data_IF_474188549184
#
_entry.id   IF_474188549184
#
_cell.length_a   1.000
_cell.length_b   1.000
_cell.length_c   1.000
_cell.angle_alpha   90.00
_cell.angle_beta   90.00
_cell.angle_gamma   90.00
#
_symmetry.space_group_name_H-M   'P 1'
#
loop_
_entity.id
_entity.type
_entity.pdbx_description
1 polymer ?
#
# COMPACT_ATOMS: atom_id res chain seq x y z
N UNK A 1 -4.02 -17.64 7.74
CA UNK A 1 -4.27 -16.78 5.96
C UNK A 1 -5.85 -17.52 5.74
N UNK A 2 -6.84 -16.53 4.66
CA UNK A 2 -7.95 -17.76 3.85
C UNK A 2 -7.43 -18.17 2.90
N UNK A 3 -7.49 -19.56 2.78
CA UNK A 3 -6.82 -19.90 1.82
C UNK A 3 -6.85 -19.95 0.17
N UNK A 4 -5.94 -19.71 -0.21
CA UNK A 4 -6.03 -19.14 -1.88
C UNK A 4 -5.29 -18.07 -1.83
N UNK A 5 -5.11 -17.06 -1.06
CA UNK A 5 -4.38 -15.56 -1.33
C UNK A 5 -2.63 -15.82 -1.53
N UNK A 6 -2.57 -16.92 -1.49
CA UNK A 6 -1.00 -16.98 -1.57
C UNK A 6 -0.38 -16.72 -2.33
N UNK A 7 -1.13 -16.88 -3.63
CA UNK A 7 -0.56 -16.86 -5.22
C UNK A 7 -0.31 -15.27 -5.47
N UNK A 8 -1.33 -14.77 -5.77
CA UNK A 8 -1.73 -13.62 -5.96
C UNK A 8 -2.26 -12.70 -5.24
N UNK A 9 -2.07 -12.43 -3.83
CA UNK A 9 -2.80 -11.62 -2.83
C UNK A 9 -4.17 -11.58 -2.36
N UNK A 10 -4.42 -10.60 -1.67
CA UNK A 10 -5.71 -10.37 -1.42
C UNK A 10 -7.25 -10.79 -2.28
N UNK A 11 -8.29 -11.37 -1.79
CA UNK A 11 -9.64 -11.32 -2.66
C UNK A 11 -10.40 -10.30 -3.03
N UNK A 12 -9.77 -9.13 -2.43
CA UNK A 12 -9.89 -7.80 -3.09
C UNK A 12 -9.41 -7.25 -4.13
N UNK A 13 -9.90 -7.38 -5.37
CA UNK A 13 -9.34 -7.07 -6.75
C UNK A 13 -8.22 -5.58 -6.98
N UNK A 14 -8.81 -4.55 -5.81
CA UNK A 14 -8.17 -3.80 -6.12
C UNK A 14 -6.23 -3.77 -5.46
N UNK A 15 -7.02 -4.88 -4.34
CA UNK A 15 -5.46 -4.60 -3.80
C UNK A 15 -4.81 -6.50 -4.17
N UNK A 16 -5.07 -6.85 -5.04
CA UNK A 16 -4.75 -8.33 -5.51
C UNK A 16 -3.66 -7.62 -6.77
N UNK A 17 -2.56 -8.41 -6.79
CA UNK A 17 -1.49 -8.40 -7.99
C UNK A 17 -2.34 -8.81 -9.34
N UNK A 18 -1.54 -8.50 -10.63
CA UNK A 18 -2.42 -8.34 -11.66
C UNK A 18 -2.24 -9.88 -12.45
N UNK A 19 -3.07 -10.50 -12.78
CA UNK A 19 -2.10 -11.35 -14.27
C UNK A 19 -1.67 -12.19 -13.40
N UNK A 20 -1.69 -13.09 -12.62
CA UNK A 20 -1.68 -14.32 -12.06
C UNK A 20 0.19 -13.88 -11.69
N UNK A 21 0.45 -12.62 -11.40
CA UNK A 21 1.41 -12.03 -10.77
C UNK A 21 2.22 -12.64 -9.04
N UNK A 22 3.37 -12.25 -8.61
CA UNK A 22 3.30 -12.99 -6.94
C UNK A 22 3.05 -12.00 -6.17
N UNK A 23 2.20 -12.29 -5.45
CA UNK A 23 2.53 -11.58 -3.81
C UNK A 23 3.45 -11.59 -2.88
N UNK A 24 4.53 -10.47 -2.69
CA UNK A 24 5.82 -11.07 -2.32
C UNK A 24 5.85 -10.49 -0.63
N UNK A 25 4.63 -9.58 -0.62
CA UNK A 25 4.45 -8.53 0.99
C UNK A 25 2.61 -8.28 0.63
N UNK A 26 2.20 -8.81 2.09
CA UNK A 26 0.53 -8.72 2.03
C UNK A 26 0.47 -8.08 3.60
N UNK A 27 -0.07 -6.43 4.13
CA UNK A 27 0.13 -6.27 4.83
C UNK A 27 -1.47 -5.55 5.46
N UNK A 28 -2.23 -5.63 5.95
CA UNK A 28 -3.35 -5.78 6.25
C UNK A 28 -3.89 -5.09 7.79
N UNK A 29 -4.92 -3.97 8.06
CA UNK A 29 -5.70 -3.38 8.88
C UNK A 29 -7.02 -2.89 8.86
N UNK A 30 -8.12 -3.92 9.65
CA UNK A 30 -9.20 -3.68 9.35
C UNK A 30 -9.23 -3.95 8.15
N UNK A 31 -10.14 -3.27 7.16
CA UNK A 31 -10.53 -3.25 5.51
C UNK A 31 -9.19 -2.52 4.54
N UNK A 32 -8.56 -2.03 5.33
CA UNK A 32 -7.24 -1.77 4.36
C UNK A 32 -6.15 -2.84 4.15
N UNK A 33 -6.09 -2.85 2.53
CA UNK A 33 -5.26 -4.03 2.40
C UNK A 33 -4.24 -3.66 1.43
N UNK A 34 -3.00 -4.00 1.67
CA UNK A 34 -1.73 -3.70 1.22
C UNK A 34 -1.13 -4.90 0.70
N UNK A 35 -0.67 -5.05 -1.35
CA UNK A 35 0.61 -5.76 -1.49
C UNK A 35 1.39 -5.28 -2.04
N UNK A 36 2.15 -5.50 -2.13
CA UNK A 36 3.60 -5.89 -2.85
C UNK A 36 3.87 -6.84 -3.42
N UNK A 37 3.63 -6.62 -4.77
CA UNK A 37 3.59 -7.71 -5.77
C UNK A 37 4.77 -7.55 -6.91
N UNK A 38 5.24 -8.64 -7.45
CA UNK A 38 6.49 -8.61 -8.37
C UNK A 38 5.80 -9.03 -9.67
N UNK A 39 6.30 -8.85 -10.59
CA UNK A 39 5.43 -9.24 -12.58
C UNK A 39 6.87 -10.28 -12.66
N UNK A 40 6.58 -10.80 -13.63
CA UNK A 40 6.93 -11.57 -14.70
C UNK A 40 8.63 -11.38 -15.14
N UNK A 41 8.81 -9.81 -14.57
CA UNK A 41 10.54 -9.26 -15.12
C UNK A 41 10.75 -8.86 -13.58
N UNK A 42 10.47 -9.89 -12.50
CA UNK A 42 11.00 -9.57 -11.09
C UNK A 42 10.79 -7.72 -11.01
N UNK A 43 10.18 -6.82 -11.48
CA UNK A 43 9.70 -6.15 -11.20
C UNK A 43 9.03 -5.66 -9.88
N UNK A 44 9.30 -5.33 -8.77
CA UNK A 44 7.92 -5.11 -8.03
C UNK A 44 7.10 -3.96 -7.55
N UNK A 45 6.02 -3.40 -7.78
CA UNK A 45 4.74 -3.07 -7.62
C UNK A 45 3.98 -2.82 -6.37
N UNK A 46 3.22 -1.96 -6.02
CA UNK A 46 2.16 -1.91 -4.96
C UNK A 46 0.72 -1.88 -5.50
N UNK A 47 0.10 -2.92 -5.02
CA UNK A 47 -1.62 -2.75 -5.23
C UNK A 47 -2.41 -2.58 -3.63
N UNK A 48 -3.19 -1.15 -3.57
CA UNK A 48 -3.57 -1.34 -1.99
C UNK A 48 -5.22 -0.99 -2.20
N UNK A 49 -5.71 -1.19 -1.34
CA UNK A 49 -7.17 -0.63 -1.17
C UNK A 49 -7.39 -0.25 0.51
N UNK A 50 -7.11 1.46 -0.04
CA UNK A 50 -7.30 2.04 1.49
C UNK A 50 -8.29 3.59 1.42
N UNK A 51 -7.89 3.75 2.18
CA UNK A 51 -9.07 5.45 2.41
C UNK A 51 -8.12 6.56 1.50
N UNK A 52 -8.55 7.60 0.91
CA UNK A 52 -8.36 9.08 0.06
C UNK A 52 -6.98 9.60 1.68
N UNK A 53 -6.72 10.75 0.56
CA UNK A 53 -6.08 11.62 1.30
C UNK A 53 -7.08 12.47 2.28
N UNK A 54 -6.59 12.46 3.79
CA UNK A 54 -6.93 13.36 4.52
C UNK A 54 -7.80 14.48 4.02
N UNK A 55 -9.01 14.58 3.84
CA UNK A 55 -9.34 16.51 4.41
C UNK A 55 -8.48 17.05 5.60
N UNK A 56 -7.98 17.92 4.84
CA UNK A 56 -7.59 18.92 6.12
C UNK A 56 -8.51 20.05 6.88
N UNK A 57 -9.67 19.91 6.31
CA UNK A 57 -10.74 21.30 6.49
C UNK A 57 -11.41 19.85 7.23
N UNK A 58 -11.88 19.30 7.42
CA UNK A 58 -13.21 18.19 7.69
C UNK A 58 -12.55 16.72 8.35
N UNK A 59 -11.92 16.90 9.38
CA UNK A 59 -11.44 15.69 10.11
C UNK A 59 -13.04 14.59 9.99
N UNK A 60 -14.07 14.75 10.28
CA UNK A 60 -15.11 14.06 10.61
C UNK A 60 -16.02 13.43 9.18
N UNK A 61 -14.99 13.83 8.04
CA UNK A 61 -15.89 13.37 6.60
C UNK A 61 -15.54 11.75 6.62
N UNK A 62 -16.53 10.85 6.65
CA UNK A 62 -16.05 9.58 5.83
C UNK A 62 -15.33 9.59 4.99
N UNK A 63 -13.84 9.31 4.82
CA UNK A 63 -13.24 8.72 3.87
C UNK A 63 -13.29 7.84 3.45
N UNK A 64 -13.62 7.74 1.61
CA UNK A 64 -13.68 6.85 0.43
C UNK A 64 -12.92 5.50 0.69
N UNK A 65 -12.80 5.03 0.22
CA UNK A 65 -11.93 3.83 -0.10
C UNK A 65 -11.84 4.01 -1.46
N UNK A 66 -10.10 3.87 -1.99
CA UNK A 66 -9.87 3.74 -3.01
C UNK A 66 -8.59 2.74 -3.56
N UNK A 67 -8.55 2.71 -4.70
CA UNK A 67 -7.82 2.10 -5.17
C UNK A 67 -6.34 2.43 -5.61
N UNK A 68 -5.24 1.75 -4.59
CA UNK A 68 -4.07 2.34 -5.26
C UNK A 68 -2.97 1.49 -6.19
N UNK A 69 -2.09 2.10 -6.92
CA UNK A 69 -0.92 1.25 -7.86
C UNK A 69 0.33 2.41 -7.29
N UNK A 70 1.43 1.28 -7.13
CA UNK A 70 2.72 2.46 -6.84
C UNK A 70 3.67 1.69 -7.17
N UNK A 71 5.04 2.34 -7.91
CA UNK A 71 5.75 1.98 -8.56
C UNK A 71 7.16 1.65 -7.80
N UNK A 72 7.93 0.29 -7.11
CA UNK A 72 8.77 0.34 -6.61
C UNK A 72 9.74 1.98 -6.74
N UNK A 73 10.25 2.44 -5.57
CA UNK A 73 11.19 3.06 -5.55
C UNK A 73 12.11 2.97 -4.95
N UNK A 74 12.79 2.00 -3.76
CA UNK A 74 13.55 1.69 -3.14
C UNK A 74 13.07 0.33 -1.86
N UNK A 75 14.31 -0.24 -1.26
CA UNK A 75 14.11 -0.77 -0.10
C UNK A 75 14.84 0.06 0.86
N UNK A 76 14.55 0.22 1.98
CA UNK A 76 15.38 0.58 3.77
C UNK A 76 15.65 -1.16 4.00
N UNK A 77 16.26 -1.04 5.44
CA UNK A 77 16.31 -2.00 6.00
C UNK A 77 15.06 -2.63 6.54
N UNK A 78 14.22 -1.85 7.06
CA UNK A 78 13.05 -2.09 7.56
C UNK A 78 11.68 -2.36 6.72
N UNK A 79 12.00 -1.44 5.68
CA UNK A 79 10.55 -1.47 4.42
C UNK A 79 11.06 -1.21 3.17
N UNK A 80 9.85 -1.50 2.58
CA UNK A 80 9.49 -1.57 1.01
C UNK A 80 8.64 -0.35 0.94
N UNK A 81 9.56 0.80 -0.16
CA UNK A 81 8.90 1.74 -0.54
C UNK A 81 8.22 2.05 -1.62
N UNK A 82 7.44 2.36 -2.35
CA UNK A 82 6.49 2.49 -3.49
C UNK A 82 5.79 4.27 -3.63
N UNK A 83 6.04 4.44 -5.30
CA UNK A 83 5.43 5.98 -5.62
C UNK A 83 4.89 6.07 -6.27
N UNK A 84 3.15 6.48 -5.81
CA UNK A 84 2.39 6.50 -7.03
C UNK A 84 2.34 7.92 -7.93
N UNK A 85 1.43 7.69 -8.87
CA UNK A 85 1.71 8.43 -10.21
C UNK A 85 1.13 10.04 -9.64
N UNK A 86 0.08 9.91 -8.69
CA UNK A 86 -0.50 11.31 -8.29
C UNK A 86 0.83 11.89 -6.84
N UNK A 87 2.16 10.98 -7.08
CA UNK A 87 3.42 11.38 -6.16
C UNK A 87 3.33 11.14 -4.72
N UNK A 88 2.41 10.43 -4.12
CA UNK A 88 2.16 9.68 -2.85
C UNK A 88 2.92 8.65 -2.49
N UNK A 89 4.05 8.42 -1.61
CA UNK A 89 4.72 7.70 -1.12
C UNK A 89 4.00 6.76 -0.33
N UNK A 90 4.48 6.02 -0.80
CA UNK A 90 4.21 4.19 0.36
C UNK A 90 5.16 3.46 1.38
N UNK A 91 5.17 3.43 2.25
CA UNK A 91 6.07 2.51 3.24
C UNK A 91 5.59 1.59 3.83
N UNK A 92 5.71 0.45 2.99
CA UNK A 92 5.25 -0.84 3.80
C UNK A 92 6.62 -0.85 4.89
N UNK A 93 6.46 -0.75 6.33
CA UNK A 93 7.38 -1.30 7.39
C UNK A 93 6.84 -2.72 7.82
N UNK A 94 7.51 -3.00 9.12
CA UNK A 94 7.55 -4.16 9.65
C UNK A 94 5.90 -4.45 10.25
N UNK A 95 5.01 -3.69 10.74
CA UNK A 95 3.96 -3.75 11.19
C UNK A 95 3.87 -2.30 11.09
N UNK A 96 3.58 -1.48 10.27
CA UNK A 96 3.14 -0.38 9.91
C UNK A 96 3.29 -0.32 8.46
N UNK A 97 1.72 0.24 7.94
CA UNK A 97 2.11 1.11 6.66
C UNK A 97 2.05 2.28 7.13
N UNK A 98 3.05 3.14 6.31
CA UNK A 98 2.72 4.87 5.90
C UNK A 98 2.34 5.47 5.05
N UNK A 99 1.59 6.10 4.65
CA UNK A 99 1.52 7.03 2.99
C UNK A 99 1.66 8.75 3.96
N UNK A 100 2.71 8.79 2.86
CA UNK A 100 3.06 9.97 2.79
C UNK A 100 2.46 11.00 1.79
N UNK A 101 1.41 11.96 1.68
CA UNK A 101 0.10 12.60 0.77
C UNK A 101 1.33 13.36 -0.15
N UNK A 102 0.93 13.74 -1.42
CA UNK A 102 1.85 14.86 -1.97
C UNK A 102 1.17 15.65 -1.25
N UNK A 103 2.30 16.92 -1.07
CA UNK A 103 1.71 18.58 -0.71
C UNK A 103 0.67 19.18 -2.00
N UNK A 104 0.02 19.65 -1.26
CA UNK A 104 -1.27 20.57 -1.53
C UNK A 104 -0.11 21.53 -2.52
N UNK A 105 -0.52 22.70 -3.48
CA UNK A 105 0.18 23.05 -3.81
C UNK A 105 -0.05 24.66 -3.17
N UNK A 106 1.37 25.22 -2.61
CA UNK A 106 0.95 26.30 -2.14
C UNK A 106 1.15 25.82 -0.53
N UNK A 107 1.12 24.38 0.21
CA UNK A 107 0.87 24.37 1.41
C UNK A 107 2.56 23.85 1.65
N UNK A 108 3.00 23.85 2.96
CA UNK A 108 4.25 24.01 3.55
C UNK A 108 4.22 22.33 4.17
N UNK A 109 2.66 22.26 4.36
CA UNK A 109 2.53 20.83 5.88
C UNK A 109 2.44 19.69 4.67
N UNK A 110 3.10 18.67 5.37
CA UNK A 110 2.68 17.05 4.50
C UNK A 110 1.76 16.54 5.40
N UNK A 111 1.15 15.96 4.58
CA UNK A 111 0.00 14.96 5.18
C UNK A 111 0.57 13.60 5.28
N UNK A 112 0.36 12.55 6.35
CA UNK A 112 0.62 11.44 6.85
C UNK A 112 -0.02 10.43 6.80
N UNK A 113 -0.63 9.35 7.07
CA UNK A 113 -1.36 8.40 7.38
C UNK A 113 -0.75 7.09 7.72
N UNK A 114 -0.47 6.68 9.06
CA UNK A 114 -0.43 4.94 9.03
C UNK A 114 -1.31 4.60 9.55
N UNK A 115 -1.31 3.14 9.28
CA UNK A 115 -2.07 1.87 9.61
C UNK A 115 -0.92 1.20 10.74
N UNK A 116 -1.35 0.53 11.54
CA UNK A 116 -0.61 -0.47 11.97
C UNK A 116 -1.02 -1.61 11.87
N UNK A 117 -0.81 -2.58 11.11
CA UNK A 117 -0.99 -3.59 10.82
C UNK A 117 -0.54 -4.74 11.54
N UNK A 118 -0.55 -5.91 11.34
CA UNK A 118 0.03 -7.21 12.28
C UNK A 118 1.83 -7.52 11.63
N UNK A 119 2.29 -8.65 11.97
CA UNK A 119 3.44 -8.62 10.90
C UNK A 119 3.34 -9.35 9.78
N UNK A 120 2.09 -8.83 9.00
CA UNK A 120 1.77 -8.86 7.95
C UNK A 120 2.31 -10.55 7.15
N UNK A 121 1.88 -10.81 6.10
CA UNK A 121 2.61 -11.47 5.18
C UNK A 121 3.84 -11.39 4.65
N UNK A 122 4.73 -12.07 4.18
CA UNK A 122 6.00 -11.95 3.42
C UNK A 122 6.13 -13.81 3.04
N UNK A 123 6.60 -13.61 1.62
CA UNK A 123 7.47 -14.74 0.89
C UNK A 123 9.04 -14.31 1.01
N UNK A 124 9.36 -15.62 1.82
CA UNK A 124 11.05 -15.46 1.77
C UNK A 124 11.22 -16.23 0.77
N UNK A 125 11.65 -15.62 -0.29
CA UNK A 125 12.27 -16.37 -1.55
C UNK A 125 13.98 -16.19 -1.77
#
# INVERSE_FOLDING_TARGET
>A
MPWGGDLNGFVEPAARCDNGEIAVRMMWSGDHRFTACRNHSGVRYLKAWTTEKPDGNDPKSKRKFVAMRGEFFTDTPNSMQFTTADGAKVDLGPTIVTIQWPKTEGSRKTISTSYTTGAGWTRLD
#
